data_IF_969084295206
#
_entry.id   IF_969084295206
#
_cell.length_a   1.000
_cell.length_b   1.000
_cell.length_c   1.000
_cell.angle_alpha   90.00
_cell.angle_beta   90.00
_cell.angle_gamma   90.00
#
_symmetry.space_group_name_H-M   'P 1'
#
loop_
_entity.id
_entity.type
_entity.pdbx_description
1 polymer ?
#
# COMPACT_ATOMS: atom_id res chain seq x y z
N UNK A 1 -29.68 21.48 47.09
CA UNK A 1 -29.18 20.21 47.05
C UNK A 1 -27.94 20.24 46.70
N UNK A 2 -26.59 20.41 46.55
CA UNK A 2 -25.31 20.41 45.42
C UNK A 2 -25.01 18.20 46.33
N UNK A 3 -25.81 17.53 45.09
CA UNK A 3 -25.30 16.00 45.65
C UNK A 3 -23.37 15.75 45.41
N UNK A 4 -22.55 15.57 46.16
CA UNK A 4 -21.43 15.24 46.27
C UNK A 4 -20.80 13.96 46.06
N UNK A 5 -20.63 13.51 44.72
CA UNK A 5 -20.63 12.36 44.56
C UNK A 5 -18.87 11.68 45.49
N UNK A 6 -19.40 11.05 46.13
CA UNK A 6 -18.53 10.69 47.47
C UNK A 6 -17.92 8.99 47.30
N UNK A 7 -17.66 8.88 45.63
CA UNK A 7 -17.13 7.37 45.35
C UNK A 7 -15.25 7.89 44.93
N UNK A 8 -15.18 7.66 46.68
CA UNK A 8 -13.25 7.84 46.77
C UNK A 8 -13.12 6.51 45.78
N UNK A 9 -12.22 6.70 44.68
CA UNK A 9 -11.17 5.86 43.97
C UNK A 9 -10.36 4.68 44.42
N UNK A 10 -11.08 3.66 45.01
CA UNK A 10 -10.33 2.76 45.61
C UNK A 10 -9.06 2.27 44.64
N UNK A 11 -7.86 2.56 44.66
CA UNK A 11 -6.80 2.34 44.44
C UNK A 11 -6.53 1.01 44.55
N UNK A 12 -6.69 0.39 45.58
CA UNK A 12 -6.32 -0.76 46.02
C UNK A 12 -7.17 -2.07 44.94
N UNK A 13 -8.57 -1.75 45.25
CA UNK A 13 -9.42 -2.78 44.63
C UNK A 13 -8.95 -2.79 42.73
N UNK A 14 -8.38 -1.41 42.12
CA UNK A 14 -8.36 -1.62 41.01
C UNK A 14 -7.21 -2.46 40.98
N UNK A 15 -6.22 -2.29 41.44
CA UNK A 15 -4.78 -2.55 41.70
C UNK A 15 -5.07 -4.52 41.32
N UNK A 16 -5.77 -4.91 41.92
CA UNK A 16 -6.53 -6.19 42.61
C UNK A 16 -7.25 -6.42 40.94
N UNK A 17 -7.94 -5.68 40.87
CA UNK A 17 -8.52 -6.31 39.20
C UNK A 17 -7.62 -6.19 38.22
N UNK A 18 -6.84 -5.48 38.14
CA UNK A 18 -5.80 -5.54 36.87
C UNK A 18 -5.16 -6.24 37.30
N UNK A 19 -4.52 -6.71 38.64
CA UNK A 19 -3.66 -8.67 38.72
C UNK A 19 -4.20 -9.35 38.29
N UNK A 20 -5.59 -9.38 38.45
CA UNK A 20 -6.52 -11.06 38.14
C UNK A 20 -6.71 -10.75 36.69
N UNK A 21 -7.25 -9.69 35.54
CA UNK A 21 -7.33 -9.62 34.43
C UNK A 21 -6.12 -9.65 33.83
N UNK A 22 -4.41 -9.60 34.29
CA UNK A 22 -3.48 -9.80 33.85
C UNK A 22 -2.82 -11.23 33.58
N UNK A 23 -3.35 -12.09 34.85
CA UNK A 23 -3.19 -13.73 35.25
C UNK A 23 -3.90 -14.17 34.56
N UNK A 24 -5.30 -13.95 34.40
CA UNK A 24 -6.05 -14.22 33.36
C UNK A 24 -5.88 -14.66 31.81
N UNK A 25 -5.31 -13.43 31.33
CA UNK A 25 -4.64 -12.64 30.13
C UNK A 25 -3.49 -13.46 29.65
N UNK A 26 -3.10 -14.00 30.64
CA UNK A 26 -1.54 -14.50 30.58
C UNK A 26 -1.52 -16.63 30.54
N UNK A 27 -2.51 -16.48 31.33
CA UNK A 27 -2.98 -18.44 31.09
C UNK A 27 -3.80 -18.21 29.94
N UNK A 28 -4.42 -17.27 28.78
CA UNK A 28 -5.25 -17.14 27.80
C UNK A 28 -4.27 -17.61 26.78
N UNK A 29 -3.31 -16.48 27.22
CA UNK A 29 -1.67 -16.55 25.92
C UNK A 29 -1.24 -18.06 26.31
N UNK A 30 -0.85 -18.77 27.24
CA UNK A 30 -0.25 -20.25 27.54
C UNK A 30 -1.10 -20.92 26.53
N UNK A 31 -2.56 -20.99 26.46
CA UNK A 31 -3.53 -22.01 26.03
C UNK A 31 -3.32 -21.84 24.59
N UNK A 32 -3.13 -20.37 24.02
CA UNK A 32 -3.30 -19.88 23.39
C UNK A 32 -1.87 -19.95 22.31
N UNK A 33 -1.10 -20.48 21.45
CA UNK A 33 -0.06 -20.18 21.19
C UNK A 33 -0.32 -19.50 20.07
N UNK A 34 -0.48 -17.61 19.97
CA UNK A 34 -0.16 -16.95 19.46
C UNK A 34 1.20 -16.92 18.52
N UNK A 35 1.10 -17.16 17.54
CA UNK A 35 2.27 -17.24 16.30
C UNK A 35 2.51 -15.36 16.68
N UNK A 36 3.91 -15.02 17.87
CA UNK A 36 4.76 -14.21 17.48
C UNK A 36 5.33 -13.81 16.15
N UNK A 37 4.69 -12.72 15.64
CA UNK A 37 5.50 -12.04 15.07
C UNK A 37 6.99 -11.39 15.61
N UNK A 38 7.87 -11.88 15.03
CA UNK A 38 8.68 -11.17 16.01
C UNK A 38 9.10 -9.46 15.49
N UNK A 39 8.72 -8.66 16.58
CA UNK A 39 9.08 -7.66 16.39
C UNK A 39 10.27 -7.35 16.19
N UNK A 40 10.35 -6.93 15.04
CA UNK A 40 11.76 -6.16 14.86
C UNK A 40 12.49 -5.08 15.53
N UNK A 41 13.67 -5.65 16.03
CA UNK A 41 14.31 -4.31 16.38
C UNK A 41 15.37 -4.45 15.21
N UNK A 42 15.41 -3.56 14.58
CA UNK A 42 16.29 -2.75 14.12
C UNK A 42 18.39 -2.33 14.71
N UNK A 43 18.89 -3.19 14.65
CA UNK A 43 20.21 -2.87 14.18
C UNK A 43 21.15 -4.37 14.13
N UNK A 44 21.65 -4.06 12.72
CA UNK A 44 22.56 -4.19 12.03
C UNK A 44 23.55 -5.92 12.55
N UNK A 45 23.75 -6.68 11.33
CA UNK A 45 25.05 -7.29 10.81
C UNK A 45 25.19 -7.96 11.49
N UNK A 46 24.94 -9.59 10.97
CA UNK A 46 25.75 -9.94 10.05
C UNK A 46 24.72 -11.75 9.98
N UNK A 47 25.29 -12.40 8.76
CA UNK A 47 25.04 -13.58 8.21
C UNK A 47 24.40 -14.69 8.93
N UNK A 48 23.36 -15.67 8.35
CA UNK A 48 23.29 -16.71 8.70
C UNK A 48 22.89 -17.61 7.78
N UNK A 49 23.46 -18.61 7.86
CA UNK A 49 22.65 -19.97 7.25
C UNK A 49 21.74 -20.81 8.01
N UNK A 50 21.35 -21.02 7.43
CA UNK A 50 19.94 -21.77 7.36
C UNK A 50 19.24 -22.41 8.69
N UNK A 51 18.21 -23.44 8.07
CA UNK A 51 17.16 -24.62 9.37
C UNK A 51 16.24 -23.53 10.51
N UNK A 52 14.93 -24.15 10.22
CA UNK A 52 14.66 -25.68 9.75
C UNK A 52 12.65 -25.21 10.37
N UNK A 53 12.58 -26.01 9.06
CA UNK A 53 11.02 -26.75 9.02
C UNK A 53 9.90 -26.27 9.71
N UNK A 54 9.06 -25.86 8.03
CA UNK A 54 8.07 -25.54 8.40
C UNK A 54 7.55 -26.94 7.22
N UNK A 55 6.56 -27.94 7.57
CA UNK A 55 6.05 -28.95 6.81
C UNK A 55 5.32 -28.78 5.64
N UNK A 56 5.65 -28.37 4.59
CA UNK A 56 4.54 -28.29 3.65
C UNK A 56 4.89 -28.81 2.77
N UNK A 57 3.52 -29.70 2.07
CA UNK A 57 3.00 -30.67 1.51
C UNK A 57 4.00 -30.92 0.26
N UNK A 58 4.68 -32.04 0.05
CA UNK A 58 5.38 -32.17 -0.57
C UNK A 58 4.70 -32.66 -2.10
N UNK A 59 4.80 -32.04 -2.80
CA UNK A 59 4.62 -32.06 -4.51
C UNK A 59 6.24 -32.92 -4.97
N UNK A 60 6.03 -33.60 -5.86
CA UNK A 60 7.29 -34.25 -5.88
C UNK A 60 7.76 -33.39 -6.89
N UNK A 61 9.06 -32.94 -6.79
CA UNK A 61 10.13 -31.67 -7.65
C UNK A 61 10.91 -32.64 -8.36
N UNK A 62 10.55 -32.64 -9.39
CA UNK A 62 12.32 -33.13 -10.28
C UNK A 62 12.96 -32.38 -10.11
N UNK A 63 14.24 -33.06 -9.56
CA UNK A 63 15.88 -32.31 -9.73
C UNK A 63 16.25 -31.98 -11.04
N UNK A 64 16.70 -30.64 -10.53
CA UNK A 64 17.97 -30.34 -11.81
C UNK A 64 17.45 -28.88 -12.69
N UNK A 65 17.26 -27.76 -11.81
CA UNK A 65 17.86 -26.77 -12.33
C UNK A 65 18.07 -25.59 -10.60
N UNK A 66 19.51 -25.81 -10.61
CA UNK A 66 19.81 -24.76 -9.38
C UNK A 66 19.44 -23.60 -9.77
N UNK A 67 19.13 -22.80 -8.61
CA UNK A 67 18.87 -21.28 -8.81
C UNK A 67 19.92 -20.17 -8.89
N UNK A 68 20.52 -19.70 -9.95
CA UNK A 68 21.12 -18.94 -9.60
C UNK A 68 21.62 -17.76 -8.68
N UNK A 69 22.75 -17.84 -8.29
CA UNK A 69 22.77 -17.36 -6.97
C UNK A 69 23.78 -15.79 -6.73
N UNK A 70 24.44 -15.87 -7.74
CA UNK A 70 25.61 -14.78 -8.20
C UNK A 70 25.11 -13.80 -9.07
N UNK A 71 25.78 -12.79 -9.51
CA UNK A 71 26.04 -12.02 -10.19
C UNK A 71 25.85 -11.84 -11.76
N UNK A 72 27.54 -12.91 -11.86
CA UNK A 72 27.85 -13.48 -12.88
C UNK A 72 27.08 -14.45 -13.94
N UNK A 73 26.86 -15.39 -12.55
CA UNK A 73 26.06 -17.23 -13.08
C UNK A 73 24.91 -16.54 -13.80
N UNK A 74 24.33 -14.92 -13.29
CA UNK A 74 23.18 -14.79 -13.95
C UNK A 74 23.24 -14.18 -15.37
N UNK A 75 24.29 -13.12 -15.61
CA UNK A 75 25.26 -13.35 -16.66
C UNK A 75 25.30 -14.24 -17.77
N UNK A 76 26.02 -15.13 -17.55
CA UNK A 76 26.67 -16.47 -18.20
C UNK A 76 25.25 -17.20 -18.43
N UNK A 77 24.30 -17.64 -17.57
CA UNK A 77 22.77 -17.71 -17.58
C UNK A 77 21.81 -16.98 -19.12
N UNK A 78 21.86 -15.72 -19.05
CA UNK A 78 21.31 -14.97 -20.14
C UNK A 78 21.96 -15.05 -21.31
N UNK A 79 23.28 -15.01 -21.32
CA UNK A 79 24.13 -15.20 -22.63
C UNK A 79 23.97 -16.85 -23.52
N UNK A 80 23.56 -17.40 -23.17
CA UNK A 80 23.34 -18.85 -23.31
C UNK A 80 22.17 -19.28 -23.56
N UNK A 81 20.96 -18.46 -22.87
CA UNK A 81 19.65 -18.04 -23.68
C UNK A 81 19.78 -17.35 -24.70
N UNK A 82 20.75 -16.39 -25.18
CA UNK A 82 20.52 -15.52 -26.35
C UNK A 82 21.32 -16.07 -27.29
N UNK A 83 21.99 -17.03 -26.87
CA UNK A 83 22.86 -17.76 -28.40
C UNK A 83 21.59 -18.85 -29.30
N UNK A 84 20.71 -18.99 -28.53
CA UNK A 84 19.70 -20.17 -29.01
C UNK A 84 18.67 -19.37 -29.76
N UNK A 85 18.61 -19.59 -31.36
CA UNK A 85 17.22 -19.11 -32.52
C UNK A 85 16.44 -19.39 -32.25
N UNK A 86 15.67 -20.27 -31.80
CA UNK A 86 14.18 -21.10 -31.34
C UNK A 86 14.26 -21.32 -29.48
N UNK A 87 13.38 -20.72 -28.76
CA UNK A 87 13.15 -20.55 -27.58
C UNK A 87 12.36 -21.28 -27.75
N UNK A 88 11.75 -22.03 -26.10
CA UNK A 88 10.08 -22.42 -25.94
C UNK A 88 10.14 -21.47 -24.85
N UNK A 89 8.31 -21.35 -24.83
CA UNK A 89 7.70 -20.22 -23.99
C UNK A 89 8.12 -20.29 -22.56
N UNK A 90 9.08 -21.28 -21.86
CA UNK A 90 9.17 -21.20 -20.30
C UNK A 90 10.60 -20.60 -21.18
N UNK A 91 11.36 -21.07 -21.43
CA UNK A 91 12.95 -20.71 -21.64
C UNK A 91 12.61 -18.91 -22.08
N UNK A 92 11.60 -18.47 -22.91
CA UNK A 92 11.36 -17.19 -23.11
C UNK A 92 11.06 -16.19 -21.95
N UNK A 93 9.96 -16.89 -21.05
CA UNK A 93 9.75 -16.01 -19.48
C UNK A 93 10.81 -16.28 -18.76
N UNK A 94 11.91 -17.12 -18.57
CA UNK A 94 13.10 -17.51 -17.59
C UNK A 94 14.05 -16.03 -18.26
N UNK A 95 14.07 -16.05 -19.47
CA UNK A 95 15.10 -14.99 -20.16
C UNK A 95 14.38 -13.64 -19.72
N UNK A 96 13.34 -13.32 -20.01
CA UNK A 96 12.73 -12.07 -19.39
C UNK A 96 13.08 -11.58 -18.10
N UNK A 97 12.67 -12.82 -16.95
CA UNK A 97 12.99 -12.87 -15.77
C UNK A 97 14.59 -12.36 -14.88
N UNK A 98 15.39 -13.08 -16.07
CA UNK A 98 16.98 -12.78 -15.63
C UNK A 98 16.88 -11.44 -16.44
N UNK A 99 16.79 -10.96 -17.40
CA UNK A 99 16.98 -10.07 -17.93
C UNK A 99 16.09 -8.14 -17.11
N UNK A 100 15.39 -8.90 -16.15
CA UNK A 100 14.53 -7.92 -15.47
C UNK A 100 15.41 -7.95 -14.01
N UNK A 101 15.68 -8.96 -13.68
CA UNK A 101 16.74 -9.33 -12.09
C UNK A 101 17.99 -8.49 -12.26
N UNK A 102 18.87 -8.85 -13.47
CA UNK A 102 20.17 -7.84 -13.96
C UNK A 102 19.55 -6.47 -14.07
N UNK A 103 18.95 -5.64 -14.65
CA UNK A 103 18.45 -4.51 -14.49
C UNK A 103 18.18 -3.87 -13.05
N UNK A 104 17.15 -4.47 -11.89
CA UNK A 104 17.27 -4.52 -11.03
C UNK A 104 18.31 -4.41 -10.30
N UNK A 105 19.38 -4.97 -10.33
CA UNK A 105 20.41 -5.03 -9.57
C UNK A 105 21.45 -3.81 -9.80
N UNK A 106 21.26 -3.71 -11.13
CA UNK A 106 22.33 -2.58 -12.05
C UNK A 106 21.80 -1.29 -11.32
N UNK A 107 20.66 -1.08 -11.35
CA UNK A 107 19.86 -0.22 -10.65
C UNK A 107 20.64 0.66 -9.40
N UNK A 108 20.67 -0.61 -8.60
CA UNK A 108 20.37 -0.51 -7.10
C UNK A 108 21.83 -0.44 -7.10
N UNK A 109 23.31 -0.61 -7.71
CA UNK A 109 24.25 -0.30 -7.78
C UNK A 109 24.51 1.01 -8.01
N UNK A 110 23.98 1.56 -8.94
CA UNK A 110 23.71 2.90 -9.17
C UNK A 110 23.97 3.95 -8.04
N UNK A 111 22.28 3.39 -7.21
CA UNK A 111 21.83 4.47 -6.49
C UNK A 111 22.99 4.20 -5.00
N UNK A 112 23.58 3.45 -4.82
CA UNK A 112 24.68 2.96 -3.75
C UNK A 112 25.85 4.15 -4.23
N UNK A 113 26.10 4.05 -5.36
CA UNK A 113 27.51 4.63 -6.10
C UNK A 113 26.76 6.21 -6.06
N UNK A 114 25.80 6.38 -6.13
CA UNK A 114 25.57 8.26 -5.91
C UNK A 114 25.37 8.29 -4.66
N UNK A 115 24.67 7.75 -3.75
CA UNK A 115 24.56 7.80 -2.34
C UNK A 115 26.15 7.81 -1.95
N UNK A 116 27.21 7.19 -2.17
CA UNK A 116 28.64 7.14 -1.50
C UNK A 116 29.03 8.73 -2.16
N UNK A 117 28.67 9.02 -3.60
CA UNK A 117 29.48 9.89 -4.33
C UNK A 117 29.23 11.36 -3.27
N UNK A 118 27.82 11.14 -2.80
CA UNK A 118 26.96 12.20 -2.71
C UNK A 118 27.76 12.39 -0.87
N UNK A 119 27.88 11.59 0.09
CA UNK A 119 28.68 11.60 1.02
C UNK A 119 29.82 11.96 1.34
N UNK A 120 31.11 11.77 0.10
CA UNK A 120 32.29 11.81 -0.39
C UNK A 120 32.17 13.66 -0.71
N UNK A 121 31.43 13.50 -1.53
CA UNK A 121 31.23 15.62 -1.36
C UNK A 121 30.55 15.85 -0.12
N UNK A 122 29.89 15.69 0.37
CA UNK A 122 29.76 16.66 2.21
C UNK A 122 30.64 15.88 3.39
N UNK A 123 31.70 15.19 2.82
CA UNK A 123 32.75 14.79 3.94
C UNK A 123 34.02 15.50 3.09
N UNK A 124 33.95 16.21 2.10
CA UNK A 124 35.84 16.98 1.37
C UNK A 124 35.21 18.52 1.58
N UNK A 125 34.21 19.28 1.95
CA UNK A 125 33.31 20.44 2.12
C UNK A 125 34.10 21.31 3.41
N UNK A 126 34.43 20.30 4.43
CA UNK A 126 34.51 21.26 5.75
C UNK A 126 35.54 20.90 6.57
N UNK A 127 36.65 21.52 6.20
CA UNK A 127 37.51 21.71 7.23
C UNK A 127 37.40 23.63 7.77
N UNK A 128 37.04 23.88 8.78
CA UNK A 128 37.19 24.77 9.84
C UNK A 128 36.18 24.84 10.68
N UNK A 129 36.03 24.65 11.43
CA UNK A 129 36.25 26.06 13.09
C UNK A 129 36.42 24.63 13.97
N UNK A 130 37.49 24.80 14.23
CA UNK A 130 38.73 24.49 15.43
C UNK A 130 38.01 25.68 16.70
N UNK A 131 36.92 24.63 17.19
CA UNK A 131 36.63 25.46 19.12
C UNK A 131 37.46 24.84 20.17
N UNK A 132 37.55 25.53 20.95
CA UNK A 132 38.73 25.42 21.92
C UNK A 132 38.17 24.48 23.05
N UNK A 133 38.56 23.15 23.67
CA UNK A 133 37.54 22.83 24.93
C UNK A 133 39.02 22.82 25.82
N UNK A 134 38.24 23.75 26.90
CA UNK A 134 39.34 24.20 28.06
C UNK A 134 38.08 23.44 29.00
N UNK A 135 39.21 23.00 30.11
CA UNK A 135 38.61 21.99 31.11
C UNK A 135 37.35 22.57 32.26
N UNK A 136 36.51 22.15 32.96
CA UNK A 136 35.33 22.53 33.56
C UNK A 136 34.25 21.22 33.97
N UNK A 137 35.01 20.41 35.00
CA UNK A 137 33.72 19.59 35.60
C UNK A 137 33.41 19.83 36.24
N UNK A 138 31.51 19.95 35.36
CA UNK A 138 30.57 19.62 36.64
C UNK A 138 29.40 18.83 35.75
N UNK A 139 29.04 17.34 36.08
CA UNK A 139 27.70 17.22 35.40
C UNK A 139 26.85 17.96 35.47
N UNK A 140 26.29 17.80 33.88
CA UNK A 140 25.01 18.63 34.39
C UNK A 140 23.26 18.23 34.76
N UNK A 141 23.12 18.33 35.71
CA UNK A 141 21.62 17.65 36.12
C UNK A 141 20.92 18.15 35.01
N UNK A 142 19.99 16.90 34.95
CA UNK A 142 19.08 17.03 33.45
C UNK A 142 17.79 17.96 34.06
N UNK A 143 17.47 18.85 34.02
CA UNK A 143 16.58 19.52 33.88
C UNK A 143 15.62 19.29 32.90
N UNK A 144 14.14 18.68 33.03
CA UNK A 144 13.36 18.64 32.13
C UNK A 144 13.12 19.19 30.98
N UNK A 145 13.50 19.69 29.97
CA UNK A 145 13.47 20.56 29.03
C UNK A 145 11.85 20.68 28.65
N UNK A 146 11.47 21.83 28.77
CA UNK A 146 9.87 21.85 28.46
C UNK A 146 9.60 21.60 27.16
N UNK A 147 8.52 20.71 26.75
CA UNK A 147 8.20 20.48 25.35
C UNK A 147 8.46 22.00 23.75
N UNK A 148 9.04 22.39 23.26
CA UNK A 148 9.47 23.11 22.49
C UNK A 148 8.08 22.83 21.47
N UNK A 149 7.64 23.79 21.03
CA UNK A 149 6.29 23.77 19.85
C UNK A 149 6.68 24.63 18.86
N UNK A 150 6.56 24.15 17.94
CA UNK A 150 6.78 25.00 16.88
C UNK A 150 5.06 25.85 16.47
N UNK A 151 5.39 26.82 15.60
CA UNK A 151 4.07 28.04 15.60
C UNK A 151 2.93 27.57 14.82
N UNK A 152 3.14 26.36 14.26
CA UNK A 152 1.77 25.47 14.36
C UNK A 152 0.98 24.45 15.25
N UNK A 153 2.18 24.75 16.48
CA UNK A 153 1.46 23.84 17.98
C UNK A 153 1.56 22.21 17.74
N UNK A 154 3.02 22.02 16.65
CA UNK A 154 3.45 20.45 17.43
C UNK A 154 4.60 20.54 17.75
N UNK A 155 4.81 19.73 18.73
CA UNK A 155 5.96 19.03 19.75
C UNK A 155 7.27 18.99 18.42
N UNK A 156 8.47 19.55 18.74
CA UNK A 156 9.23 19.46 17.97
C UNK A 156 10.66 19.38 18.94
N UNK A 157 11.57 18.08 18.52
CA UNK A 157 12.93 17.71 19.26
C UNK A 157 13.86 18.47 18.96
N UNK A 158 14.18 19.32 17.40
CA UNK A 158 14.94 20.24 16.94
C UNK A 158 15.00 21.64 17.52
N UNK A 159 16.09 22.27 17.48
CA UNK A 159 16.11 23.85 17.98
C UNK A 159 15.68 24.69 16.50
N UNK A 160 15.98 24.02 15.53
CA UNK A 160 15.67 24.21 14.33
C UNK A 160 14.05 24.06 13.61
N UNK A 161 13.01 25.28 13.14
CA UNK A 161 11.72 24.77 12.43
C UNK A 161 11.77 24.95 11.22
N UNK A 162 11.41 23.81 10.64
CA UNK A 162 11.96 23.87 9.36
C UNK A 162 10.23 23.85 8.41
N UNK A 163 8.89 24.12 8.85
CA UNK A 163 7.84 24.29 9.00
C UNK A 163 7.42 25.28 7.87
N UNK A 164 8.39 26.53 7.94
CA UNK A 164 8.41 27.51 6.80
C UNK A 164 9.05 27.28 5.30
N UNK A 165 10.23 26.19 5.52
CA UNK A 165 11.18 25.79 4.29
C UNK A 165 10.37 24.57 3.55
N UNK A 166 9.42 24.76 2.67
CA UNK A 166 8.78 23.97 2.32
C UNK A 166 7.49 24.11 1.50
N UNK A 167 6.61 25.18 2.27
CA UNK A 167 5.04 25.43 2.02
C UNK A 167 5.12 26.29 0.85
N UNK A 168 5.25 25.82 -0.36
CA UNK A 168 5.01 26.19 -1.22
C UNK A 168 3.60 25.21 -1.36
N UNK A 169 2.42 26.24 -0.88
CA UNK A 169 1.45 25.19 -1.06
C UNK A 169 1.08 25.17 -2.57
N UNK A 170 0.95 23.52 -2.15
CA UNK A 170 0.65 22.77 -3.70
C UNK A 170 -0.72 23.73 -4.15
N UNK A 171 -1.23 23.77 -5.73
CA UNK A 171 -2.22 24.64 -5.92
C UNK A 171 -3.33 23.45 -5.37
N UNK A 172 -4.77 23.89 -4.62
CA UNK A 172 -5.79 22.98 -4.20
C UNK A 172 -6.18 22.10 -5.51
N UNK A 173 -6.24 21.02 -5.05
CA UNK A 173 -6.56 19.22 -6.09
C UNK A 173 -8.07 19.89 -6.76
N UNK A 174 -8.50 20.48 -6.33
CA UNK A 174 -10.24 21.38 -7.48
C UNK A 174 -9.52 21.66 -8.51
N UNK A 175 -8.13 22.67 -8.68
CA UNK A 175 -7.73 22.46 -9.85
C UNK A 175 -7.50 21.65 -10.80
N UNK A 176 -7.14 20.17 -10.54
CA UNK A 176 -6.68 19.42 -11.20
C UNK A 176 -7.88 18.54 -11.41
N UNK A 177 -9.07 18.66 -11.39
CA UNK A 177 -10.60 17.85 -11.79
C UNK A 177 -10.59 18.50 -13.12
N UNK A 178 -10.11 17.07 -14.05
CA UNK A 178 -10.30 17.32 -15.77
C UNK A 178 -11.82 17.90 -16.06
N UNK A 179 -13.22 17.74 -15.28
CA UNK A 179 -14.19 18.17 -15.45
C UNK A 179 -14.23 19.82 -15.11
N UNK A 180 -13.72 19.77 -14.18
CA UNK A 180 -14.04 21.64 -14.00
C UNK A 180 -12.78 22.63 -15.07
N UNK A 181 -11.78 21.59 -15.32
CA UNK A 181 -10.92 22.38 -16.34
C UNK A 181 -11.54 22.23 -17.78
N UNK A 182 -12.33 21.17 -18.24
CA UNK A 182 -12.89 21.65 -19.60
C UNK A 182 -14.05 22.42 -19.44
N UNK A 183 -14.85 22.94 -18.21
CA UNK A 183 -15.69 23.38 -18.14
C UNK A 183 -15.28 25.19 -18.13
N UNK A 184 -14.16 25.15 -17.60
CA UNK A 184 -13.13 26.49 -17.55
C UNK A 184 -12.99 27.05 -19.17
N UNK A 185 -12.59 26.13 -19.88
CA UNK A 185 -11.98 26.09 -21.09
C UNK A 185 -13.29 26.37 -21.75
N UNK A 186 -14.10 25.99 -21.64
CA UNK A 186 -15.51 26.19 -22.55
C UNK A 186 -15.99 26.96 -22.24
N UNK A 187 -16.28 27.84 -20.80
CA UNK A 187 -16.70 29.46 -20.24
C UNK A 187 -15.87 30.22 -20.99
N UNK A 188 -14.20 29.77 -21.00
CA UNK A 188 -13.40 31.22 -21.80
C UNK A 188 -13.44 31.27 -23.59
N UNK A 189 -14.09 30.21 -24.20
CA UNK A 189 -14.25 30.04 -25.33
C UNK A 189 -15.71 31.00 -25.70
N UNK A 190 -16.52 30.74 -24.76
CA UNK A 190 -17.71 31.20 -24.53
C UNK A 190 -17.72 32.75 -24.73
N UNK A 191 -16.85 33.39 -23.68
CA UNK A 191 -17.02 34.67 -23.65
C UNK A 191 -16.29 35.54 -24.64
N UNK A 192 -14.99 34.72 -25.33
CA UNK A 192 -14.52 34.81 -26.30
C UNK A 192 -15.50 35.39 -27.65
N UNK A 193 -16.50 34.45 -27.55
CA UNK A 193 -17.21 34.35 -28.57
C UNK A 193 -18.43 35.64 -28.36
N UNK A 194 -18.49 35.78 -27.44
CA UNK A 194 -19.91 36.70 -26.61
C UNK A 194 -18.76 38.20 -27.61
N UNK A 195 -17.61 38.40 -27.08
CA UNK A 195 -16.67 39.71 -27.27
C UNK A 195 -16.90 39.49 -28.70
N UNK A 196 -16.56 38.55 -29.57
CA UNK A 196 -16.68 38.58 -31.15
C UNK A 196 -17.83 38.97 -31.60
N UNK A 197 -18.74 38.58 -30.67
CA UNK A 197 -20.45 38.89 -31.46
C UNK A 197 -21.13 40.27 -31.03
N UNK A 198 -20.46 40.88 -30.34
CA UNK A 198 -20.46 42.08 -29.65
C UNK A 198 -19.53 43.43 -30.52
N UNK A 199 -18.75 42.78 -31.83
CA UNK A 199 -18.25 43.71 -32.26
C UNK A 199 -16.60 43.83 -32.13
N UNK A 200 -17.03 43.61 -30.54
CA UNK A 200 -15.33 44.21 -29.96
C UNK A 200 -14.29 43.23 -30.21
N UNK A 201 -13.98 42.98 -31.78
CA UNK A 201 -12.64 41.90 -31.92
C UNK A 201 -11.08 42.30 -31.73
N UNK A 202 -10.88 43.47 -31.65
CA UNK A 202 -9.70 43.95 -30.70
C UNK A 202 -9.63 43.74 -29.30
N UNK A 203 -10.19 43.75 -28.76
CA UNK A 203 -10.08 42.98 -27.19
C UNK A 203 -10.22 42.00 -27.21
N UNK A 204 -10.94 41.08 -28.01
CA UNK A 204 -11.18 39.71 -27.79
C UNK A 204 -9.49 39.08 -28.79
N UNK A 205 -9.27 40.02 -29.61
CA UNK A 205 -7.62 39.48 -29.79
C UNK A 205 -6.35 39.50 -28.72
N UNK A 206 -6.41 40.90 -27.79
CA UNK A 206 -5.72 41.14 -26.88
C UNK A 206 -6.16 40.08 -26.00
N UNK A 207 -7.12 39.78 -25.33
CA UNK A 207 -7.47 39.05 -24.31
C UNK A 207 -6.71 37.42 -24.87
N UNK A 208 -6.91 36.59 -26.10
CA UNK A 208 -6.31 35.65 -26.63
C UNK A 208 -4.68 35.46 -26.76
N UNK A 209 -4.44 36.74 -26.79
CA UNK A 209 -2.64 37.46 -26.48
C UNK A 209 -2.20 37.06 -24.87
N UNK A 210 -2.69 37.78 -24.69
CA UNK A 210 -2.91 37.56 -23.11
C UNK A 210 -2.97 36.64 -22.57
N UNK A 211 -3.45 35.41 -23.05
CA UNK A 211 -4.00 34.47 -22.48
C UNK A 211 -2.97 33.18 -22.81
N UNK A 212 -2.65 33.65 -24.21
CA UNK A 212 -1.16 32.55 -24.70
C UNK A 212 0.26 33.10 -24.12
N UNK A 213 0.48 34.43 -23.79
CA UNK A 213 1.52 34.80 -22.99
C UNK A 213 1.81 34.37 -21.43
N UNK A 214 -0.06 33.74 -20.99
CA UNK A 214 0.29 33.68 -19.66
C UNK A 214 0.54 31.70 -19.48
N UNK A 215 -0.22 31.56 -20.49
CA UNK A 215 0.09 29.77 -20.88
C UNK A 215 1.78 29.63 -20.70
N UNK A 216 2.55 30.15 -21.62
CA UNK A 216 3.40 30.38 -22.12
C UNK A 216 4.47 30.67 -20.73
N UNK A 217 4.73 31.53 -20.40
CA UNK A 217 5.25 31.86 -18.60
C UNK A 217 5.45 30.80 -17.67
N UNK A 218 3.42 30.13 -17.53
CA UNK A 218 3.29 29.06 -17.08
C UNK A 218 4.08 27.71 -17.39
N UNK A 219 4.06 27.46 -18.51
CA UNK A 219 4.79 26.19 -18.73
C UNK A 219 6.62 26.47 -18.69
N UNK A 220 7.00 27.67 -18.44
CA UNK A 220 8.52 28.46 -18.46
C UNK A 220 8.72 28.33 -17.14
N UNK A 221 7.64 28.47 -16.38
CA UNK A 221 7.99 28.15 -14.73
C UNK A 221 7.59 26.67 -14.67
N UNK A 222 7.86 25.80 -14.88
CA UNK A 222 7.38 24.57 -14.76
C UNK A 222 6.18 24.08 -14.41
N UNK A 223 5.40 24.99 -14.65
CA UNK A 223 3.79 24.06 -14.11
C UNK A 223 3.09 23.75 -15.05
N UNK A 224 2.38 22.72 -14.98
CA UNK A 224 1.69 21.30 -16.14
C UNK A 224 0.17 22.12 -16.54
N UNK A 225 0.42 22.87 -16.99
CA UNK A 225 -0.97 23.72 -17.83
C UNK A 225 -1.69 22.55 -18.68
N UNK A 226 -2.83 22.35 -18.89
CA UNK A 226 -3.92 21.68 -18.75
C UNK A 226 -4.61 21.85 -20.07
N UNK A 227 -4.54 22.77 -20.87
CA UNK A 227 -5.37 23.31 -21.67
C UNK A 227 -6.45 22.35 -22.90
N UNK A 228 -5.89 21.37 -23.39
CA UNK A 228 -6.27 21.02 -24.24
C UNK A 228 -7.80 20.17 -23.90
N UNK A 229 -8.83 20.63 -24.94
CA UNK A 229 -10.05 19.74 -24.57
C UNK A 229 -10.22 18.00 -25.00
N UNK A 230 -9.45 17.84 -25.96
CA UNK A 230 -9.39 16.70 -26.25
C UNK A 230 -9.05 15.47 -25.33
N UNK A 231 -7.41 16.27 -25.23
CA UNK A 231 -7.27 15.39 -23.88
C UNK A 231 -7.70 15.28 -22.82
N UNK A 232 -8.20 16.31 -22.37
CA UNK A 232 -9.26 16.17 -21.16
C UNK A 232 -10.61 15.22 -21.26
N UNK A 233 -11.14 15.52 -22.33
CA UNK A 233 -12.26 14.46 -22.77
C UNK A 233 -11.93 12.92 -22.79
N UNK A 234 -10.98 12.81 -23.61
CA UNK A 234 -10.28 11.47 -22.94
C UNK A 234 -9.62 11.08 -21.99
N UNK A 235 -9.17 11.92 -21.47
CA UNK A 235 -9.30 11.20 -19.59
C UNK A 235 -9.94 11.48 -18.47
N UNK A 236 -11.27 11.95 -18.82
CA UNK A 236 -12.75 11.58 -18.36
C UNK A 236 -13.21 10.72 -18.96
N UNK A 237 -13.20 10.07 -20.03
CA UNK A 237 -13.47 9.05 -20.77
C UNK A 237 -12.79 7.45 -20.05
N UNK A 238 -11.51 7.79 -19.85
CA UNK A 238 -10.55 6.83 -18.94
C UNK A 238 -10.79 6.80 -17.80
N UNK A 239 -11.17 7.75 -16.92
CA UNK A 239 -11.31 7.71 -15.25
C UNK A 239 -12.76 6.91 -15.37
N UNK A 240 -13.54 7.56 -16.11
CA UNK A 240 -15.08 6.77 -16.01
C UNK A 240 -15.82 5.16 -16.42
N UNK A 241 -14.58 4.59 -17.32
CA UNK A 241 -14.13 3.46 -17.89
C UNK A 241 -13.51 2.70 -16.46
N UNK A 242 -12.33 3.29 -15.62
CA UNK A 242 -12.07 2.56 -14.53
C UNK A 242 -12.76 2.23 -13.48
N UNK A 243 -14.02 3.62 -12.82
CA UNK A 243 -15.01 3.33 -12.53
C UNK A 243 -15.63 2.17 -12.64
N UNK A 244 -15.86 2.26 -14.12
CA UNK A 244 -16.73 0.86 -14.56
C UNK A 244 -16.15 -0.18 -14.20
N UNK A 245 -15.32 -0.77 -14.88
CA UNK A 245 -14.58 -2.07 -14.38
C UNK A 245 -14.61 -1.93 -12.59
N UNK A 246 -13.84 -1.07 -11.99
CA UNK A 246 -14.40 -1.35 -10.77
C UNK A 246 -15.40 -1.92 -10.09
N UNK A 247 -16.60 -0.93 -10.54
CA UNK A 247 -18.04 -1.50 -10.43
C UNK A 247 -18.38 -2.74 -10.91
N UNK A 248 -18.04 -3.59 -11.88
CA UNK A 248 -18.39 -4.87 -12.33
C UNK A 248 -17.42 -5.91 -11.62
N UNK A 249 -16.41 -5.19 -10.95
CA UNK A 249 -15.38 -6.24 -10.67
C UNK A 249 -16.08 -6.42 -8.82
N UNK A 250 -16.79 -5.35 -8.48
CA UNK A 250 -17.65 -5.17 -7.46
C UNK A 250 -18.73 -6.32 -7.59
N UNK A 251 -19.77 -6.07 -8.42
CA UNK A 251 -20.43 -6.53 -8.60
C UNK A 251 -20.46 -8.05 -8.46
N UNK A 252 -19.38 -8.54 -9.30
CA UNK A 252 -19.22 -9.95 -9.41
C UNK A 252 -18.72 -10.34 -8.41
N UNK A 253 -17.79 -9.95 -7.39
CA UNK A 253 -17.70 -10.59 -6.02
C UNK A 253 -18.63 -10.37 -5.32
N UNK A 254 -19.46 -9.69 -5.24
CA UNK A 254 -20.57 -9.78 -4.40
C UNK A 254 -22.04 -11.07 -4.95
N UNK A 255 -22.13 -11.49 -6.04
CA UNK A 255 -22.33 -12.11 -6.87
C UNK A 255 -21.82 -13.68 -6.68
N UNK A 256 -20.86 -13.87 -6.62
CA UNK A 256 -19.47 -14.74 -6.31
C UNK A 256 -19.87 -15.11 -4.72
N UNK A 257 -20.35 -14.25 -3.79
CA UNK A 257 -20.27 -14.11 -2.26
C UNK A 257 -21.81 -15.07 -2.37
N UNK A 258 -22.78 -14.29 -2.83
CA UNK A 258 -24.20 -14.81 -3.25
C UNK A 258 -24.37 -16.38 -3.34
N UNK A 259 -23.34 -16.28 -4.15
CA UNK A 259 -23.36 -18.36 -5.12
C UNK A 259 -22.93 -18.97 -3.68
N UNK A 260 -21.54 -18.44 -3.67
CA UNK A 260 -20.78 -19.52 -2.10
C UNK A 260 -21.90 -19.62 -1.08
N UNK A 261 -22.73 -18.39 -0.53
CA UNK A 261 -23.36 -19.14 0.67
C UNK A 261 -24.84 -20.13 0.39
N UNK A 262 -25.48 -19.80 -1.13
CA UNK A 262 -26.69 -20.52 -1.71
C UNK A 262 -25.80 -21.92 -1.59
N UNK A 263 -25.09 -22.27 -2.49
CA UNK A 263 -24.37 -23.43 -2.97
C UNK A 263 -23.85 -24.17 -1.70
N UNK A 264 -23.63 -23.52 -0.60
CA UNK A 264 -23.28 -23.97 0.95
C UNK A 264 -24.93 -24.47 1.48
N UNK A 265 -25.84 -23.50 1.43
CA UNK A 265 -26.82 -23.94 1.94
C UNK A 265 -27.63 -25.17 0.96
N UNK A 266 -27.79 -25.41 -0.15
CA UNK A 266 -28.30 -26.14 -1.07
C UNK A 266 -27.41 -27.88 -0.55
N UNK A 267 -26.44 -27.79 -0.81
CA UNK A 267 -25.56 -28.68 0.08
C UNK A 267 -25.84 -29.14 1.09
N UNK A 268 -26.37 -28.24 2.59
CA UNK A 268 -26.50 -29.02 3.58
C UNK A 268 -28.27 -29.11 3.79
N UNK A 269 -29.09 -28.29 2.77
CA UNK A 269 -30.51 -29.29 2.43
C UNK A 269 -30.64 -30.61 2.05
N UNK A 270 -29.79 -30.93 0.99
CA UNK A 270 -29.76 -32.05 0.05
C UNK A 270 -29.13 -33.03 1.11
N UNK A 271 -27.65 -32.70 1.89
CA UNK A 271 -28.05 -33.03 3.14
C UNK A 271 -28.60 -33.92 4.11
N UNK A 272 -29.81 -32.76 4.67
CA UNK A 272 -30.40 -33.76 5.48
C UNK A 272 -31.64 -34.34 4.60
N UNK A 273 -31.80 -34.16 3.50
CA UNK A 273 -32.34 -34.73 2.77
C UNK A 273 -31.81 -36.04 2.67
N UNK A 274 -31.26 -35.83 2.24
CA UNK A 274 -30.42 -37.77 1.69
C UNK A 274 -30.39 -38.56 4.03
N UNK A 275 -30.00 -37.77 4.61
CA UNK A 275 -30.53 -38.88 5.85
C UNK A 275 -31.80 -38.83 5.89
N UNK A 276 -32.66 -37.66 6.13
CA UNK A 276 -33.97 -38.31 6.12
C UNK A 276 -34.25 -39.48 5.05
N UNK A 277 -33.91 -39.59 4.04
CA UNK A 277 -34.07 -40.78 3.30
C UNK A 277 -33.09 -42.03 3.59
N UNK A 278 -32.35 -41.84 3.96
CA UNK A 278 -31.89 -43.07 4.21
C UNK A 278 -32.07 -43.74 5.72
N UNK A 279 -32.61 -42.78 6.81
CA UNK A 279 -33.23 -42.90 8.04
C UNK A 279 -34.21 -44.19 7.43
N UNK A 280 -34.99 -43.91 6.46
CA UNK A 280 -36.03 -44.30 6.23
C UNK A 280 -36.06 -46.20 5.54
N UNK A 281 -35.36 -45.69 4.59
CA UNK A 281 -34.58 -46.93 3.75
C UNK A 281 -34.25 -47.90 4.82
N UNK A 282 -33.24 -47.23 5.52
CA UNK A 282 -32.47 -48.08 6.64
C UNK A 282 -33.86 -49.01 7.86
N UNK A 283 -34.80 -47.98 7.74
CA UNK A 283 -35.81 -48.78 8.66
C UNK A 283 -36.69 -49.59 7.65
N UNK A 284 -37.04 -49.82 6.27
CA UNK A 284 -37.34 -50.70 5.60
C UNK A 284 -36.63 -51.32 5.73
N UNK A 285 -35.31 -51.56 5.33
CA UNK A 285 -34.35 -53.00 5.38
C UNK A 285 -34.81 -53.64 6.62
N UNK A 286 -34.55 -52.76 7.58
CA UNK A 286 -34.47 -53.66 8.78
C UNK A 286 -35.83 -54.03 8.98
N UNK A 287 -36.79 -53.63 8.75
CA UNK A 287 -38.20 -55.01 8.80
C UNK A 287 -38.36 -55.95 7.67
N UNK A 288 -37.67 -55.76 6.28
CA UNK A 288 -37.85 -56.41 5.56
C UNK A 288 -36.81 -57.93 6.50
N UNK A 289 -35.64 -57.40 6.54
CA UNK A 289 -34.53 -58.63 7.28
C UNK A 289 -35.38 -59.04 8.46
N UNK A 290 -36.66 -58.70 9.32
CA UNK A 290 -37.51 -59.62 10.31
C UNK A 290 -38.33 -60.39 9.84
N UNK A 291 -38.62 -60.01 8.62
CA UNK A 291 -39.87 -60.77 7.65
C UNK A 291 -41.36 -59.94 7.79
N UNK A 292 -41.15 -58.77 8.16
CA UNK A 292 -42.08 -58.22 8.74
C UNK A 292 -42.73 -57.84 6.69
N UNK A 293 -43.83 -58.05 6.52
CA UNK A 293 -44.47 -57.79 5.17
C UNK A 293 -44.41 -56.00 5.12
N UNK A 294 -43.69 -55.31 4.71
CA UNK A 294 -44.26 -53.97 4.47
C UNK A 294 -45.42 -53.96 3.10
N UNK A 295 -46.24 -53.46 3.78
CA UNK A 295 -47.32 -53.36 2.56
C UNK A 295 -47.28 -51.70 2.22
N UNK A 296 -47.75 -51.78 1.12
CA UNK A 296 -46.95 -50.54 -0.17
C UNK A 296 -45.91 -49.85 -0.93
N UNK A 297 -44.95 -50.82 -0.20
CA UNK A 297 -43.74 -50.45 -0.68
C UNK A 297 -43.24 -51.83 -2.18
#
# INVERSE_FOLDING_TARGET
>A
MQLKMTNFFNAKLVKQSIQEENRFITELFAKMPLPMSELGEDNDESEDEDNTVKKAKLFPTDDKVKRAHTFEELHQKLDALKGQKKLDHKQKLIRKGLKNRIKKKSKREERMAQKKIARMEQNGGGAMTRVKIEDGAEAPKVSRAKPVFNSEGNMVFSKFDFSEIGTKKKPPTSERDPKKALQLLQHKKERLQELESAGEKEKALEMKEKDAWKSVLAKASGEKVRDDPELLKRTIKRTEQQKAKSLKKWDSRIEEVEKGKQERQQKRQENILKRKKDKKTNKLKRASKKGRVIAGF
#
